data_IF_682463547573
#
_entry.id   IF_682463547573
#
_cell.length_a   1.000
_cell.length_b   1.000
_cell.length_c   1.000
_cell.angle_alpha   90.00
_cell.angle_beta   90.00
_cell.angle_gamma   90.00
#
_symmetry.space_group_name_H-M   'P 1'
#
loop_
_entity.id
_entity.type
_entity.pdbx_description
1 polymer ?
#
# COMPACT_ATOMS: atom_id res chain seq x y z
N UNK A 1 -36.84 7.11 5.51
CA UNK A 1 -35.59 6.94 4.65
C UNK A 1 -34.02 7.19 5.82
N UNK A 2 -33.47 6.51 5.36
CA UNK A 2 -32.06 6.45 5.73
C UNK A 2 -31.05 7.94 5.26
N UNK A 3 -30.89 8.93 6.21
CA UNK A 3 -29.66 9.82 5.48
C UNK A 3 -28.40 9.24 5.58
N UNK A 4 -28.05 9.10 3.74
CA UNK A 4 -26.41 8.97 3.24
C UNK A 4 -25.47 10.01 3.74
N UNK A 5 -24.96 9.81 4.39
CA UNK A 5 -23.68 11.03 4.49
C UNK A 5 -22.89 11.01 3.48
N UNK A 6 -22.57 12.66 2.96
CA UNK A 6 -21.75 13.05 1.77
C UNK A 6 -20.37 12.75 1.97
N UNK A 7 -19.23 11.97 1.97
CA UNK A 7 -17.94 12.54 1.87
C UNK A 7 -17.33 11.63 0.85
N UNK A 8 -16.04 13.25 1.02
CA UNK A 8 -15.17 13.49 -0.73
C UNK A 8 -14.43 12.19 -0.54
N UNK A 9 -14.07 11.25 0.23
CA UNK A 9 -13.18 9.84 0.19
C UNK A 9 -13.59 9.03 1.38
N UNK A 10 -13.37 7.56 1.13
CA UNK A 10 -13.97 6.35 1.90
C UNK A 10 -13.00 5.32 1.70
N UNK A 11 -12.45 4.39 2.58
CA UNK A 11 -12.25 2.79 2.24
C UNK A 11 -13.31 2.28 2.28
N UNK A 12 -12.98 1.38 1.25
CA UNK A 12 -14.42 0.21 0.62
C UNK A 12 -13.11 -1.40 0.34
N UNK A 13 -13.12 -2.22 0.90
CA UNK A 13 -12.44 -3.83 0.83
C UNK A 13 -10.97 -3.05 0.52
N UNK A 14 -10.56 -1.98 1.18
CA UNK A 14 -9.00 -1.79 0.92
C UNK A 14 -9.22 -0.96 0.17
N UNK A 15 -9.37 -0.68 -0.89
CA UNK A 15 -9.26 0.31 -1.94
C UNK A 15 -9.91 2.15 -1.50
N UNK A 16 -9.15 3.28 -1.17
CA UNK A 16 -9.73 4.11 -1.36
C UNK A 16 -10.61 5.00 -2.63
N UNK A 17 -11.67 5.22 -2.35
CA UNK A 17 -12.78 5.29 -3.36
C UNK A 17 -12.66 6.74 -2.95
N UNK A 18 -12.35 7.71 -4.22
CA UNK A 18 -12.57 9.37 -4.15
C UNK A 18 -13.86 9.71 -5.00
N UNK A 19 -14.39 10.76 -4.57
CA UNK A 19 -15.74 11.66 -4.89
C UNK A 19 -15.70 11.97 -6.36
N UNK A 20 -14.08 12.87 -7.09
CA UNK A 20 -13.69 13.01 -8.18
C UNK A 20 -13.56 11.89 -8.79
N UNK A 21 -13.70 10.78 -8.58
CA UNK A 21 -13.89 8.97 -9.71
C UNK A 21 -12.14 9.10 -10.18
N UNK A 22 -11.15 9.99 -9.76
CA UNK A 22 -9.41 9.71 -10.26
C UNK A 22 -8.79 8.48 -9.09
N UNK A 23 -8.14 7.68 -9.10
CA UNK A 23 -7.35 7.02 -9.07
C UNK A 23 -6.30 7.27 -8.58
N UNK A 24 -5.80 8.65 -7.88
CA UNK A 24 -4.49 9.30 -8.07
C UNK A 24 -4.34 9.22 -6.19
N UNK A 25 -5.06 8.97 -5.95
CA UNK A 25 -5.48 9.04 -4.47
C UNK A 25 -5.23 7.52 -3.79
N UNK A 26 -5.80 6.62 -4.38
CA UNK A 26 -5.22 5.33 -4.07
C UNK A 26 -4.03 4.75 -4.82
N UNK A 27 -3.40 5.27 -5.59
CA UNK A 27 -2.25 5.29 -6.02
C UNK A 27 -1.21 5.39 -5.23
N UNK A 28 -1.21 6.44 -4.74
CA UNK A 28 -0.53 7.49 -3.78
C UNK A 28 -0.55 6.73 -2.42
N UNK A 29 -1.79 6.60 -1.96
CA UNK A 29 -1.71 5.45 -0.62
C UNK A 29 -1.32 4.18 -0.87
N UNK A 30 -1.08 3.33 -1.51
CA UNK A 30 -0.24 2.24 -1.98
C UNK A 30 0.62 1.97 -2.13
N UNK A 31 1.48 3.39 -2.64
CA UNK A 31 2.67 3.58 -2.92
C UNK A 31 3.80 3.66 -1.63
N UNK A 32 2.55 4.85 -0.48
CA UNK A 32 2.92 5.05 0.71
C UNK A 32 3.36 3.85 1.49
N UNK A 33 1.93 3.00 1.43
CA UNK A 33 2.08 1.27 2.48
C UNK A 33 3.31 0.97 2.12
N UNK A 34 3.23 0.47 0.37
CA UNK A 34 4.39 -0.11 0.13
C UNK A 34 5.62 0.36 0.73
N UNK A 35 5.82 1.71 0.71
CA UNK A 35 7.17 2.28 0.84
C UNK A 35 7.23 2.54 2.34
N UNK A 36 6.51 2.20 3.35
CA UNK A 36 6.57 1.92 4.77
C UNK A 36 6.90 0.55 4.74
N UNK A 37 6.44 -0.39 4.50
CA UNK A 37 6.86 -2.39 4.60
C UNK A 37 7.95 -2.35 4.04
N UNK A 38 8.51 -1.46 2.83
CA UNK A 38 10.02 -1.98 2.50
C UNK A 38 10.80 -1.19 3.60
N UNK A 39 10.63 -0.10 4.44
CA UNK A 39 11.49 0.77 5.09
C UNK A 39 11.49 0.03 6.20
N UNK A 40 10.61 -0.85 6.77
CA UNK A 40 10.64 -1.81 8.00
C UNK A 40 11.32 -2.63 7.98
N UNK A 41 11.42 -2.97 6.40
CA UNK A 41 12.02 -4.21 6.34
C UNK A 41 13.70 -3.74 5.86
N UNK A 42 14.18 -2.73 6.05
CA UNK A 42 15.76 -2.26 5.86
C UNK A 42 16.90 -2.86 6.47
N UNK A 43 16.53 -3.17 7.43
CA UNK A 43 17.45 -4.24 8.75
C UNK A 43 17.82 -5.68 7.77
N UNK A 44 16.69 -6.20 7.31
CA UNK A 44 16.81 -7.36 6.71
C UNK A 44 17.43 -7.12 5.38
N UNK A 45 16.99 -6.31 4.94
CA UNK A 45 18.17 -6.21 3.20
C UNK A 45 19.13 -5.90 3.62
N UNK A 46 19.99 -5.38 4.92
CA UNK A 46 21.39 -5.13 4.92
C UNK A 46 21.70 -6.43 5.35
N UNK A 47 21.06 -7.64 5.89
CA UNK A 47 21.53 -8.70 6.72
C UNK A 47 22.22 -9.50 5.67
N UNK A 48 23.54 -9.60 5.55
CA UNK A 48 24.08 -10.71 4.14
C UNK A 48 24.08 -12.42 4.66
N UNK A 49 23.17 -12.39 5.33
CA UNK A 49 23.40 -13.89 5.56
C UNK A 49 21.73 -14.11 4.98
N UNK A 50 21.31 -13.65 4.58
CA UNK A 50 20.13 -13.79 4.06
C UNK A 50 19.81 -13.75 2.78
N UNK A 51 20.00 -14.98 1.66
CA UNK A 51 20.20 -15.01 0.15
C UNK A 51 19.46 -14.39 -0.74
N UNK A 52 20.13 -13.83 -1.76
CA UNK A 52 19.31 -12.65 -2.64
C UNK A 52 18.06 -13.62 -3.42
N UNK A 53 18.29 -14.82 -3.28
CA UNK A 53 16.88 -15.34 -4.07
C UNK A 53 15.60 -15.34 -2.85
N UNK A 54 15.92 -15.31 -1.65
CA UNK A 54 14.84 -14.82 -0.71
C UNK A 54 14.22 -13.71 -0.72
N UNK A 55 15.25 -12.61 -1.04
CA UNK A 55 15.02 -11.01 -1.16
C UNK A 55 14.48 -10.77 -2.68
N UNK A 56 15.21 -11.28 -3.53
CA UNK A 56 13.66 -11.19 -5.10
C UNK A 56 12.35 -12.10 -4.67
N UNK A 57 12.10 -13.10 -4.11
CA UNK A 57 10.73 -13.44 -4.14
C UNK A 57 10.15 -12.43 -3.51
N UNK A 58 10.49 -12.15 -1.88
CA UNK A 58 9.54 -10.74 -1.79
C UNK A 58 9.73 -9.81 -2.59
N UNK A 59 10.38 -9.39 -3.12
CA UNK A 59 9.74 -8.12 -4.10
C UNK A 59 8.84 -8.53 -5.26
N UNK A 60 9.12 -9.71 -5.64
CA UNK A 60 8.01 -10.14 -6.58
C UNK A 60 6.84 -10.45 -6.34
N UNK A 61 6.38 -11.18 -4.77
CA UNK A 61 5.03 -11.16 -4.41
C UNK A 61 4.43 -9.90 -3.81
N UNK A 62 4.95 -8.96 -3.68
CA UNK A 62 4.81 -7.71 -2.78
C UNK A 62 4.30 -6.16 -4.13
#
# INVERSE_FOLDING_TARGET
SEVVERVDSFTYLGSLISADGLVTDEISARIQKARLAFAKLRHLWRRQDIRLLTKGRVYRVA
#
